data_IF_530660405219
#
_entry.id   IF_530660405219
#
_cell.length_a   1.000
_cell.length_b   1.000
_cell.length_c   1.000
_cell.angle_alpha   90.00
_cell.angle_beta   90.00
_cell.angle_gamma   90.00
#
_symmetry.space_group_name_H-M   'P 1'
#
loop_
_entity.id
_entity.type
_entity.pdbx_description
1 polymer ?
#
# COMPACT_ATOMS: atom_id res chain seq x y z
N UNK A 1 -15.93 -18.47 4.48
CA UNK A 1 -15.47 -17.49 4.81
C UNK A 1 -14.57 -16.95 4.19
N UNK A 2 -14.16 -16.80 2.94
CA UNK A 2 -12.89 -16.78 1.78
C UNK A 2 -11.75 -15.95 2.48
N UNK A 3 -10.52 -16.30 3.14
CA UNK A 3 -9.45 -15.47 3.83
C UNK A 3 -8.90 -15.56 2.12
N UNK A 4 -8.71 -14.36 1.43
CA UNK A 4 -7.26 -14.40 0.56
C UNK A 4 -6.31 -14.32 0.97
N UNK A 5 -5.69 -15.26 1.16
CA UNK A 5 -3.98 -15.31 1.34
C UNK A 5 -3.27 -13.71 0.84
N UNK A 6 -2.50 -13.51 1.74
CA UNK A 6 -1.60 -11.81 0.67
C UNK A 6 -0.72 -12.74 -0.10
N UNK A 7 -0.63 -13.46 -0.38
CA UNK A 7 -0.02 -14.28 -1.91
C UNK A 7 -0.22 -13.57 -3.38
N UNK A 8 -1.85 -13.79 -3.39
CA UNK A 8 -2.84 -13.46 -3.91
C UNK A 8 -2.70 -12.54 -5.11
N UNK A 9 -2.83 -11.68 -3.66
CA UNK A 9 -2.99 -9.99 -3.86
C UNK A 9 -1.46 -9.53 -4.62
N UNK A 10 -0.26 -9.42 -3.75
CA UNK A 10 0.57 -9.05 -4.54
C UNK A 10 1.23 -10.12 -5.75
N UNK A 11 0.82 -11.26 -6.16
CA UNK A 11 0.90 -11.41 -7.38
C UNK A 11 0.20 -11.16 -8.68
N UNK A 12 -1.16 -10.38 -8.13
CA UNK A 12 -2.26 -9.80 -9.34
C UNK A 12 -1.39 -8.16 -9.41
N UNK A 13 -1.15 -7.74 -8.55
CA UNK A 13 -0.14 -6.75 -8.53
C UNK A 13 1.10 -6.18 -9.36
N UNK A 14 1.92 -7.42 -8.81
CA UNK A 14 3.33 -7.85 -9.91
C UNK A 14 2.90 -7.74 -11.69
N UNK A 15 1.58 -8.57 -11.61
CA UNK A 15 1.27 -8.29 -13.45
C UNK A 15 1.05 -6.94 -13.45
N UNK A 16 0.23 -6.16 -13.08
CA UNK A 16 -0.39 -5.17 -13.59
C UNK A 16 0.43 -4.29 -13.54
N UNK A 17 1.73 -4.18 -12.83
CA UNK A 17 3.03 -3.32 -12.56
C UNK A 17 4.04 -3.27 -13.89
N UNK A 18 4.13 -4.84 -13.71
CA UNK A 18 4.84 -5.28 -15.34
C UNK A 18 4.06 -4.92 -16.18
N UNK A 19 3.29 -4.70 -16.65
CA UNK A 19 2.20 -3.80 -17.93
C UNK A 19 2.70 -2.66 -18.30
N UNK A 20 3.69 -2.32 -19.40
CA UNK A 20 4.02 -1.33 -20.01
C UNK A 20 3.52 -0.33 -20.02
N UNK A 21 2.30 0.19 -19.39
CA UNK A 21 1.31 0.85 -19.67
C UNK A 21 1.30 1.94 -18.53
N UNK A 22 2.08 3.27 -18.34
CA UNK A 22 1.84 4.28 -17.27
C UNK A 22 0.43 4.51 -16.80
N UNK A 23 -0.47 4.47 -17.67
CA UNK A 23 -2.03 4.79 -17.03
C UNK A 23 -2.45 3.39 -16.84
N UNK A 24 -2.02 2.12 -16.85
CA UNK A 24 -2.44 0.60 -15.55
C UNK A 24 -1.78 1.01 -14.58
N UNK A 25 -0.72 1.09 -14.63
CA UNK A 25 0.21 1.31 -13.56
C UNK A 25 -0.61 2.12 -12.36
N UNK A 26 -0.27 3.19 -12.86
CA UNK A 26 -1.29 4.48 -11.99
C UNK A 26 -2.63 4.26 -11.56
N UNK A 27 -3.25 3.56 -12.33
CA UNK A 27 -4.71 2.62 -11.78
C UNK A 27 -4.63 1.55 -10.98
N UNK A 28 -3.76 0.92 -11.14
CA UNK A 28 -3.26 -0.14 -9.91
C UNK A 28 -2.88 0.44 -8.54
N UNK A 29 -2.06 1.55 -8.48
CA UNK A 29 -1.87 2.48 -7.28
C UNK A 29 -3.05 2.88 -6.48
N UNK A 30 -4.44 3.41 -7.76
CA UNK A 30 -5.25 4.11 -7.05
C UNK A 30 -6.15 3.21 -6.87
N UNK A 31 -6.13 1.60 -7.19
CA UNK A 31 -7.10 0.65 -6.76
C UNK A 31 -6.49 0.07 -5.45
N UNK A 32 -5.43 -0.09 -4.93
CA UNK A 32 -4.42 -0.19 -4.30
C UNK A 32 -4.80 1.28 -3.15
N UNK A 33 -4.98 1.45 -3.31
CA UNK A 33 -5.62 3.06 -2.35
C UNK A 33 -6.70 2.98 -1.96
N UNK A 34 -7.56 2.46 -2.98
CA UNK A 34 -9.04 2.52 -2.63
C UNK A 34 -9.50 1.21 -1.77
N UNK A 35 -8.38 0.37 -1.94
CA UNK A 35 -8.44 -1.47 -1.27
C UNK A 35 -8.58 -0.81 0.03
N UNK A 36 -7.28 -0.07 0.36
CA UNK A 36 -6.76 0.73 1.81
C UNK A 36 -7.85 1.22 2.52
N UNK A 37 -8.31 2.25 1.69
CA UNK A 37 -9.54 2.84 2.42
C UNK A 37 -10.57 2.25 2.66
N UNK A 38 -10.72 1.40 2.05
CA UNK A 38 -12.07 0.26 2.06
C UNK A 38 -11.78 -0.62 3.30
N UNK A 39 -10.54 -1.00 3.77
CA UNK A 39 -10.73 -1.52 4.78
C UNK A 39 -10.03 -1.35 6.01
N UNK A 40 -9.66 0.19 6.11
CA UNK A 40 -9.82 1.17 7.27
C UNK A 40 -11.56 1.08 7.79
N UNK A 41 -12.13 1.46 6.80
CA UNK A 41 -13.67 2.15 6.79
C UNK A 41 -13.91 3.06 7.28
N UNK A 42 -14.71 3.83 8.30
CA UNK A 42 -15.06 4.99 8.83
C UNK A 42 -14.19 5.34 9.68
N UNK A 43 -13.27 4.43 10.51
CA UNK A 43 -13.09 4.49 11.39
C UNK A 43 -11.47 5.38 12.27
N UNK A 44 -11.55 6.38 11.59
CA UNK A 44 -10.38 7.42 12.21
C UNK A 44 -9.55 7.14 11.15
N UNK A 45 -8.28 8.06 11.09
CA UNK A 45 -6.99 7.43 10.77
C UNK A 45 -5.99 6.25 10.69
N UNK A 46 -5.90 5.65 10.29
CA UNK A 46 -4.92 4.67 10.02
C UNK A 46 -3.58 4.40 11.32
N UNK A 47 -3.48 3.90 12.46
CA UNK A 47 -3.26 4.36 13.59
C UNK A 47 -2.34 2.95 13.90
N UNK A 48 -1.56 2.58 14.40
CA UNK A 48 -0.81 1.19 14.96
C UNK A 48 -1.57 0.53 15.10
N UNK A 49 -3.04 0.85 15.94
CA UNK A 49 -4.30 0.19 16.79
C UNK A 49 -5.47 -0.39 15.81
N UNK A 50 -5.00 0.03 14.32
CA UNK A 50 -5.78 -0.09 13.34
C UNK A 50 -5.58 -1.50 13.02
N UNK A 51 -6.72 -2.55 12.61
CA UNK A 51 -6.65 -3.46 11.57
C UNK A 51 -5.56 -3.21 10.36
N UNK A 52 -4.35 -3.88 10.60
CA UNK A 52 -3.82 -3.71 9.39
C UNK A 52 -4.65 -4.77 8.14
N UNK A 53 -5.06 -4.36 6.86
CA UNK A 53 -5.46 -5.14 6.33
C UNK A 53 -4.52 -5.85 4.79
N UNK A 54 -4.71 -6.64 4.22
CA UNK A 54 -3.89 -6.91 3.56
C UNK A 54 -3.68 -6.20 2.09
N UNK A 55 -4.58 -5.02 1.99
CA UNK A 55 -4.31 -4.26 0.95
C UNK A 55 -3.24 -3.04 1.51
N UNK A 56 -3.24 -2.80 2.42
CA UNK A 56 -2.23 -1.68 3.72
C UNK A 56 -0.80 -2.54 3.52
N UNK A 57 -0.83 -3.62 4.15
CA UNK A 57 0.21 -4.39 3.84
C UNK A 57 1.25 -4.53 2.03
N UNK A 58 0.16 -4.49 1.68
CA UNK A 58 0.55 -4.73 -0.19
C UNK A 58 1.20 -3.59 -0.38
N UNK A 59 0.60 -2.38 0.15
CA UNK A 59 0.94 -0.81 -0.47
C UNK A 59 2.10 -0.43 0.17
N UNK A 60 2.54 -1.01 1.68
CA UNK A 60 4.49 -0.98 1.95
C UNK A 60 4.56 -1.60 1.61
N UNK A 61 4.56 -2.78 1.13
CA UNK A 61 5.20 -3.94 0.19
C UNK A 61 6.18 -3.28 -0.58
N UNK A 62 5.33 -2.35 -1.66
CA UNK A 62 5.21 -2.14 -3.14
C UNK A 62 6.24 -0.83 -2.73
N UNK A 63 6.32 -0.14 -1.36
CA UNK A 63 7.15 0.91 -1.49
C UNK A 63 8.60 0.31 -1.19
N UNK A 64 8.96 -0.72 -0.73
CA UNK A 64 10.17 -1.27 -0.99
C UNK A 64 10.23 -2.47 -2.41
N UNK A 65 9.82 -2.02 -3.48
CA UNK A 65 9.50 -2.79 -4.67
C UNK A 65 11.25 -2.56 -5.20
N UNK A 66 11.61 -3.43 -6.03
CA UNK A 66 12.94 -3.02 -7.20
C UNK A 66 12.45 -2.44 -8.12
N UNK A 67 11.31 -2.23 -8.37
CA UNK A 67 10.82 -1.15 -9.53
C UNK A 67 10.58 0.04 -9.33
N UNK A 68 11.39 1.05 -9.41
CA UNK A 68 11.67 2.68 -9.13
C UNK A 68 10.36 3.76 -9.26
N UNK A 69 9.55 2.87 -10.43
CA UNK A 69 8.42 4.04 -11.03
C UNK A 69 6.85 3.44 -9.98
N UNK A 70 7.08 2.66 -9.52
CA UNK A 70 6.03 1.56 -8.62
C UNK A 70 6.45 2.18 -7.20
N UNK A 71 8.11 1.81 -6.66
CA UNK A 71 7.92 2.35 -5.43
C UNK A 71 7.54 4.02 -5.25
N UNK A 72 8.15 5.00 -6.66
CA UNK A 72 7.91 6.24 -6.42
C UNK A 72 5.87 6.53 -6.22
N UNK A 73 5.47 5.86 -7.30
CA UNK A 73 4.29 6.01 -6.49
C UNK A 73 3.40 5.57 -6.03
N UNK A 74 4.07 4.32 -5.49
CA UNK A 74 3.80 3.72 -3.84
C UNK A 74 4.02 4.96 -2.79
N UNK A 75 5.38 5.21 -3.03
CA UNK A 75 5.18 6.12 -1.92
C UNK A 75 4.47 7.47 -2.00
N UNK A 76 4.27 8.14 -2.83
CA UNK A 76 3.22 9.16 -3.13
C UNK A 76 2.05 9.10 -2.95
N UNK A 77 1.26 7.58 -2.89
CA UNK A 77 -0.18 7.46 -2.86
C UNK A 77 0.18 7.29 -1.08
N UNK A 78 1.03 6.62 -0.22
CA UNK A 78 1.28 6.91 1.41
C UNK A 78 1.49 8.17 1.60
N UNK A 79 2.17 9.24 0.73
CA UNK A 79 2.05 10.39 1.35
C UNK A 79 0.73 11.21 1.14
N UNK A 80 0.03 11.17 -0.15
CA UNK A 80 -1.38 11.32 -0.04
C UNK A 80 -2.29 10.67 1.12
N UNK A 81 -2.30 9.56 1.64
CA UNK A 81 -2.50 9.17 2.92
C UNK A 81 -2.87 9.97 3.37
N UNK A 82 -1.14 10.10 4.01
CA UNK A 82 -0.96 10.99 5.29
C UNK A 82 -1.43 12.86 4.92
N UNK A 83 -1.36 13.33 4.19
CA UNK A 83 -2.02 14.74 3.66
C UNK A 83 -3.20 14.29 3.96
N UNK A 84 -4.26 13.57 3.72
CA UNK A 84 -5.78 13.40 3.76
C UNK A 84 -5.70 13.03 5.04
N UNK A 85 -5.24 13.01 6.00
CA UNK A 85 -5.42 12.58 7.45
C UNK A 85 -6.33 11.14 7.50
N UNK A 86 -6.00 10.42 6.35
CA UNK A 86 -6.28 8.84 6.21
C UNK A 86 -5.41 8.05 6.87
N UNK A 87 -4.08 8.57 7.24
CA UNK A 87 -3.29 7.87 8.10
C UNK A 87 -2.20 8.25 8.77
N UNK A 88 -1.68 7.86 9.77
CA UNK A 88 -1.14 8.89 10.74
C UNK A 88 0.96 8.72 9.93
N UNK A 89 1.01 9.88 10.08
CA UNK A 89 2.38 9.69 9.79
C UNK A 89 3.24 8.84 10.71
N UNK A 90 3.40 9.14 11.77
CA UNK A 90 4.41 8.11 12.56
C UNK A 90 3.76 6.71 12.82
N UNK A 91 2.72 6.18 12.34
CA UNK A 91 2.41 4.85 11.76
C UNK A 91 3.38 4.56 10.40
N UNK A 92 3.30 5.59 9.19
CA UNK A 92 3.96 5.18 8.17
C UNK A 92 5.17 5.03 8.59
N UNK A 93 5.99 5.97 8.80
CA UNK A 93 7.62 5.52 9.18
C UNK A 93 7.21 4.40 10.24
N UNK A 94 7.09 4.05 10.98
CA UNK A 94 7.00 2.81 11.83
C UNK A 94 6.96 1.92 10.86
N UNK A 95 6.20 1.78 9.87
CA UNK A 95 5.39 0.64 9.22
C UNK A 95 6.58 0.88 8.16
N UNK A 96 7.35 1.97 7.52
CA UNK A 96 8.70 1.67 6.79
C UNK A 96 9.60 1.15 7.65
N UNK A 97 9.76 1.43 8.42
CA UNK A 97 11.36 0.90 9.37
C UNK A 97 10.97 -0.86 9.98
N UNK A 98 9.90 -0.70 9.76
CA UNK A 98 9.84 -2.51 10.37
C UNK A 98 9.85 -2.98 9.00
N UNK A 99 9.81 -2.89 7.43
CA UNK A 99 9.87 -3.40 6.40
C UNK A 99 11.34 -3.24 6.23
N UNK A 100 12.13 -2.32 6.61
CA UNK A 100 13.73 -2.21 6.81
C UNK A 100 14.33 -3.31 7.08
N UNK A 101 15.26 -4.51 6.48
CA UNK A 101 16.00 -5.20 7.24
C UNK A 101 16.60 -4.42 8.31
N UNK A 102 16.85 -4.73 9.67
CA UNK A 102 18.04 -4.22 10.14
C UNK A 102 19.00 -4.52 10.38
N UNK A 103 19.73 -3.66 9.54
CA UNK A 103 21.39 -4.35 9.06
C UNK A 103 22.19 -4.76 10.47
#
# INVERSE_FOLDING_TARGET
>A
MNGARPAGMMEGLKIRFDFPSPVIQAQTVRTLVAAVLKEKGSNGPITQSSPQGPALEALWQQCCSDDSLVRSSCCDAVFLLVEQHYAELQHVLHSVLNLLPSA
#
